data_IF_851559623257
#
_entry.id   IF_851559623257
#
_cell.length_a   1.000
_cell.length_b   1.000
_cell.length_c   1.000
_cell.angle_alpha   90.00
_cell.angle_beta   90.00
_cell.angle_gamma   90.00
#
_symmetry.space_group_name_H-M   'P 1'
#
loop_
_entity.id
_entity.type
_entity.pdbx_description
1 polymer ?
#
# COMPACT_ATOMS: atom_id res chain seq x y z
N UNK A 1 -5.89 21.87 -11.70
CA UNK A 1 -5.94 21.82 -10.47
C UNK A 1 -4.38 21.79 -9.82
N UNK A 2 -3.96 23.08 -9.85
CA UNK A 2 -2.35 23.10 -9.48
C UNK A 2 -2.46 22.95 -7.84
N UNK A 3 -1.69 21.80 -7.66
CA UNK A 3 -1.44 22.05 -5.63
C UNK A 3 -0.05 23.15 -6.05
N UNK A 4 -0.56 23.98 -4.91
CA UNK A 4 0.27 24.38 -4.30
C UNK A 4 1.81 24.14 -4.06
N UNK A 5 2.68 24.62 -4.38
CA UNK A 5 4.29 24.58 -4.82
C UNK A 5 4.81 25.16 -3.40
N UNK A 6 4.19 24.49 -2.27
CA UNK A 6 5.15 25.04 -1.12
C UNK A 6 6.40 24.38 -0.91
N UNK A 7 6.84 25.81 -0.83
CA UNK A 7 8.50 25.63 -0.08
C UNK A 7 9.11 25.14 0.60
N UNK A 8 8.14 24.17 1.43
CA UNK A 8 8.37 23.81 2.53
C UNK A 8 8.36 22.24 1.42
N UNK A 9 9.37 21.56 2.30
CA UNK A 9 9.81 19.98 1.84
C UNK A 9 8.35 19.09 2.81
N UNK A 10 7.94 18.22 1.58
CA UNK A 10 6.63 17.55 1.74
C UNK A 10 6.85 16.76 3.55
N UNK A 11 6.43 16.48 4.04
CA UNK A 11 6.28 15.84 5.29
C UNK A 11 5.28 14.27 5.76
N UNK A 12 5.46 13.41 5.17
CA UNK A 12 4.37 12.21 5.73
C UNK A 12 3.99 11.86 6.36
N UNK A 13 4.69 11.98 7.77
CA UNK A 13 3.82 11.67 8.93
C UNK A 13 2.58 13.10 9.27
N UNK A 14 3.21 14.12 9.34
CA UNK A 14 2.02 15.31 8.80
C UNK A 14 0.48 15.35 8.18
N UNK A 15 0.81 14.74 7.01
CA UNK A 15 0.16 14.44 5.64
C UNK A 15 -0.93 13.16 6.28
N UNK A 16 -0.16 11.91 6.85
CA UNK A 16 -0.95 11.27 7.61
C UNK A 16 -1.69 11.58 8.39
N UNK A 17 -1.11 12.06 9.66
CA UNK A 17 -1.50 12.24 11.08
C UNK A 17 -2.78 13.64 10.96
N UNK A 18 -2.60 14.68 10.09
CA UNK A 18 -3.44 15.41 10.32
C UNK A 18 -4.70 15.64 9.47
N UNK A 19 -4.30 14.37 8.79
CA UNK A 19 -5.66 14.03 7.97
C UNK A 19 -6.59 12.80 8.66
N UNK A 20 -6.38 11.64 9.60
CA UNK A 20 -6.88 10.89 10.33
C UNK A 20 -6.55 9.77 9.45
N UNK A 21 -5.71 9.48 8.35
CA UNK A 21 -5.48 8.46 7.55
C UNK A 21 -5.17 7.34 8.41
N UNK A 22 -4.71 7.73 9.65
CA UNK A 22 -3.51 6.68 10.22
C UNK A 22 -5.00 6.01 11.39
N UNK A 23 -6.47 6.73 10.65
CA UNK A 23 -7.69 5.77 11.97
C UNK A 23 -8.46 5.14 10.87
N UNK A 24 -8.00 5.11 9.46
CA UNK A 24 -8.41 4.26 8.67
C UNK A 24 -8.05 2.80 8.48
N UNK A 25 -8.50 2.16 8.75
CA UNK A 25 -7.91 0.64 8.96
C UNK A 25 -8.54 0.31 7.08
N UNK A 26 -7.46 -0.40 6.60
CA UNK A 26 -6.27 -1.11 6.89
C UNK A 26 -5.12 -0.41 6.69
N UNK A 27 -4.79 0.60 7.33
CA UNK A 27 -3.51 1.62 7.54
C UNK A 27 -2.96 1.43 8.97
N UNK A 28 -1.50 0.94 8.89
CA UNK A 28 -0.93 0.86 10.04
C UNK A 28 0.48 2.34 9.66
N UNK A 29 -0.07 3.12 10.78
CA UNK A 29 1.61 4.11 11.10
C UNK A 29 2.21 3.22 11.89
N UNK A 30 3.50 3.24 11.69
CA UNK A 30 4.48 2.89 12.52
C UNK A 30 5.35 4.23 12.80
N UNK A 31 5.38 4.96 14.15
CA UNK A 31 5.86 6.35 14.32
C UNK A 31 7.66 5.69 14.90
N UNK A 32 7.77 5.14 14.87
CA UNK A 32 9.24 5.11 15.59
C UNK A 32 10.29 4.76 13.85
N UNK A 33 9.79 4.08 13.00
CA UNK A 33 10.27 4.34 11.78
C UNK A 33 9.55 5.54 10.86
N UNK A 34 8.75 5.84 11.56
CA UNK A 34 7.60 6.79 10.17
C UNK A 34 7.62 6.19 8.86
N UNK A 35 6.74 4.83 8.90
CA UNK A 35 6.58 4.27 8.04
C UNK A 35 5.22 4.23 7.72
N UNK A 36 4.27 4.04 6.67
CA UNK A 36 2.53 3.49 6.71
C UNK A 36 3.28 2.15 5.42
N UNK A 37 2.26 1.28 6.42
CA UNK A 37 2.04 0.30 5.83
C UNK A 37 0.63 0.18 5.63
N UNK A 38 0.32 0.18 4.08
CA UNK A 38 -1.24 -0.26 3.69
C UNK A 38 -1.43 -1.11 2.27
N UNK A 39 -2.81 -1.91 2.21
CA UNK A 39 -3.16 -2.51 1.08
C UNK A 39 -3.21 -1.43 0.05
N UNK A 40 -2.85 -1.75 -1.14
CA UNK A 40 -2.76 -0.78 -2.34
C UNK A 40 -3.71 -1.82 -3.19
N UNK A 41 -4.86 -1.16 -3.77
CA UNK A 41 -5.42 -1.91 -4.23
C UNK A 41 -5.34 -2.04 -5.81
N UNK A 42 -4.42 -2.33 -6.64
CA UNK A 42 -4.34 -2.29 -8.15
C UNK A 42 -5.17 -3.46 -9.06
N UNK A 43 -6.22 -2.58 -9.50
CA UNK A 43 -7.14 -2.62 -10.62
C UNK A 43 -6.73 -2.19 -11.47
N UNK A 44 -6.11 -3.90 -12.56
CA UNK A 44 -6.39 -4.02 -14.08
C UNK A 44 -7.51 -4.70 -15.16
N UNK A 45 -7.25 -4.12 -15.94
CA UNK A 45 -8.56 -4.77 -16.50
C UNK A 45 -9.19 -6.10 -16.64
N UNK A 46 -8.11 -7.01 -16.34
CA UNK A 46 -8.66 -8.16 -16.48
C UNK A 46 -8.53 -8.84 -14.95
N UNK A 47 -7.87 -7.90 -13.79
CA UNK A 47 -7.65 -8.43 -12.88
C UNK A 47 -7.35 -7.66 -11.39
N UNK A 48 -8.04 -7.78 -9.93
CA UNK A 48 -8.09 -7.28 -9.06
C UNK A 48 -6.82 -7.85 -8.12
N UNK A 49 -5.92 -6.93 -7.78
CA UNK A 49 -4.89 -7.93 -7.04
C UNK A 49 -4.59 -6.61 -5.89
N UNK A 50 -4.76 -6.97 -4.66
CA UNK A 50 -4.08 -6.16 -3.48
C UNK A 50 -3.21 -6.63 -3.21
N UNK A 51 -1.99 -5.66 -2.91
CA UNK A 51 -0.60 -5.77 -2.68
C UNK A 51 -0.07 -4.86 -0.85
N UNK A 52 0.11 -5.63 0.11
CA UNK A 52 0.88 -4.67 0.77
C UNK A 52 2.19 -4.17 0.50
N UNK A 53 1.81 -2.58 0.89
CA UNK A 53 2.73 -1.58 0.50
C UNK A 53 3.47 -0.71 1.68
N UNK A 54 4.28 -0.91 2.10
CA UNK A 54 5.56 0.43 2.89
C UNK A 54 5.74 1.67 2.32
N UNK A 55 4.95 3.00 3.22
CA UNK A 55 5.78 3.96 2.30
C UNK A 55 6.45 4.92 3.63
N UNK A 56 8.00 5.19 3.19
CA UNK A 56 8.54 5.96 4.07
C UNK A 56 9.54 7.11 3.30
N UNK A 57 9.76 8.06 4.14
CA UNK A 57 9.82 9.33 3.41
C UNK A 57 11.49 9.27 3.27
N UNK A 58 12.11 10.22 2.51
CA UNK A 58 13.62 10.29 2.25
C UNK A 58 13.73 12.26 1.80
N UNK A 59 14.80 12.50 2.25
CA UNK A 59 15.29 13.90 2.44
C UNK A 59 14.59 14.29 0.98
N UNK A 60 14.57 13.79 -0.16
CA UNK A 60 13.93 14.18 -1.44
C UNK A 60 13.31 13.12 -2.12
N UNK A 61 12.68 11.99 -1.61
CA UNK A 61 11.81 11.15 -2.33
C UNK A 61 11.25 10.78 -1.62
N UNK A 62 10.04 9.19 -2.41
CA UNK A 62 9.42 8.47 -0.74
C UNK A 62 9.93 7.14 -0.85
N UNK A 63 10.14 6.50 -0.27
CA UNK A 63 10.24 4.64 -1.05
C UNK A 63 8.93 4.20 -0.61
N UNK A 64 8.54 3.49 -1.61
CA UNK A 64 7.80 2.64 -1.81
C UNK A 64 8.41 1.08 -1.40
N UNK A 65 7.92 0.44 -1.22
CA UNK A 65 8.46 -0.91 -0.56
C UNK A 65 6.64 -1.92 -1.17
N UNK A 66 7.13 -2.72 -2.04
CA UNK A 66 6.13 -3.40 -2.05
C UNK A 66 6.27 -5.30 -1.52
N UNK A 67 5.21 -5.44 -0.54
CA UNK A 67 5.45 -6.90 -0.25
C UNK A 67 4.47 -7.63 -0.78
N UNK A 68 5.36 -8.78 -1.63
CA UNK A 68 4.55 -9.84 -2.38
C UNK A 68 3.56 -11.22 -1.79
N UNK A 69 3.10 -9.96 -1.17
CA UNK A 69 1.62 -11.00 -0.46
C UNK A 69 0.24 -10.54 -0.90
N UNK A 70 -0.04 -11.50 -1.61
CA UNK A 70 -1.91 -11.58 -2.06
C UNK A 70 -2.49 -11.39 -0.75
N UNK A 71 -2.94 -10.68 -0.93
CA UNK A 71 -4.46 -9.98 0.13
C UNK A 71 -5.42 -11.09 -0.19
N UNK A 72 -5.43 -12.21 -0.65
CA UNK A 72 -6.09 -13.87 -0.65
C UNK A 72 -6.48 -13.73 0.51
N UNK A 73 -5.80 -13.59 1.95
CA UNK A 73 -6.10 -14.28 3.17
C UNK A 73 -6.98 -13.23 4.19
N UNK A 74 -7.12 -11.61 3.42
CA UNK A 74 -7.94 -10.92 4.45
C UNK A 74 -9.65 -11.69 3.92
N UNK A 75 -9.82 -12.20 2.91
CA UNK A 75 -10.96 -12.86 2.60
C UNK A 75 -11.35 -14.12 2.56
N UNK A 76 -10.59 -14.60 3.60
CA UNK A 76 -11.19 -16.18 3.78
C UNK A 76 -11.17 -17.18 2.78
N UNK A 77 -10.29 -16.78 1.52
CA UNK A 77 -10.53 -17.95 0.03
C UNK A 77 -9.48 -18.91 0.44
N UNK A 78 -11.00 -20.36 -0.09
CA UNK A 78 -9.80 -21.47 0.31
C UNK A 78 -8.72 -21.89 -0.99
N UNK A 79 -8.28 -22.89 -0.08
CA UNK A 79 -6.81 -23.50 -1.15
C UNK A 79 -7.02 -23.68 -2.40
N UNK A 80 -8.35 -24.34 -2.37
CA UNK A 80 -8.32 -24.31 -4.34
C UNK A 80 -8.42 -23.01 -5.21
N UNK A 81 -8.80 -21.57 -4.91
CA UNK A 81 -8.70 -20.58 -5.06
C UNK A 81 -7.46 -19.77 -5.37
N UNK A 82 -6.64 -19.97 -4.11
CA UNK A 82 -5.71 -19.30 -4.50
C UNK A 82 -4.58 -20.73 -5.36
N UNK A 83 -5.04 -21.84 -5.84
CA UNK A 83 -3.85 -22.29 -6.20
C UNK A 83 -4.27 -22.22 -8.07
N UNK A 84 -5.18 -22.07 -7.92
CA UNK A 84 -6.05 -21.35 -9.62
C UNK A 84 -5.08 -19.86 -9.55
N UNK A 85 -5.05 -19.35 -8.35
CA UNK A 85 -4.33 -17.46 -8.81
C UNK A 85 -2.81 -17.80 -8.89
N UNK A 86 -2.27 -18.86 -8.60
CA UNK A 86 -0.65 -18.98 -8.80
C UNK A 86 -0.61 -19.95 -9.71
N UNK A 87 -1.54 -20.94 -10.37
CA UNK A 87 -0.81 -21.40 -11.60
C UNK A 87 -1.20 -20.61 -12.85
N UNK A 88 -2.36 -20.02 -12.79
CA UNK A 88 -2.21 -18.69 -13.76
C UNK A 88 -1.03 -17.63 -14.04
N UNK A 89 0.27 -17.32 -12.68
CA UNK A 89 1.00 -16.87 -12.19
C UNK A 89 1.99 -17.60 -12.70
N UNK A 90 2.03 -18.82 -12.99
CA UNK A 90 3.14 -19.75 -13.28
C UNK A 90 3.09 -20.20 -14.99
N UNK A 91 2.43 -19.78 -15.58
CA UNK A 91 2.12 -20.08 -17.08
C UNK A 91 2.59 -18.91 -17.67
N UNK A 92 3.41 -18.45 -17.27
CA UNK A 92 4.26 -16.74 -17.69
C UNK A 92 5.44 -16.96 -17.90
#
# INVERSE_FOLDING_TARGET
>A
MELPSGTEPFQLEQAFCSHGFFMMPPNHWNPLSKTLTRPLHIHNLSSSSSLLVSLSQRPRSLAVRVHGAQVCRMLRLSEAEEKTMREQKRAL
#
